data_IF_643046049668
#
_entry.id   IF_643046049668
#
_cell.length_a   1.000
_cell.length_b   1.000
_cell.length_c   1.000
_cell.angle_alpha   90.00
_cell.angle_beta   90.00
_cell.angle_gamma   90.00
#
_symmetry.space_group_name_H-M   'P 1'
#
loop_
_entity.id
_entity.type
_entity.pdbx_description
1 polymer ?
#
# COMPACT_ATOMS: atom_id res chain seq x y z
N UNK A 1 0.96 -29.74 3.02
CA UNK A 1 -0.73 -29.68 2.81
C UNK A 1 -0.86 -28.19 2.95
N UNK A 2 -1.90 -27.69 1.48
CA UNK A 2 -1.85 -26.25 0.97
C UNK A 2 -2.42 -25.51 2.45
N UNK A 3 -2.01 -24.66 3.30
CA UNK A 3 -3.08 -24.07 4.30
C UNK A 3 -4.03 -22.97 4.35
N UNK A 4 -5.39 -23.68 4.69
CA UNK A 4 -6.63 -22.98 4.63
C UNK A 4 -6.36 -21.45 4.53
N UNK A 5 -7.19 -20.93 3.82
CA UNK A 5 -7.00 -19.54 2.99
C UNK A 5 -7.72 -18.57 4.02
N UNK A 6 -8.49 -19.02 5.50
CA UNK A 6 -9.27 -18.28 5.58
C UNK A 6 -8.68 -16.93 6.38
N UNK A 7 -7.86 -17.22 6.48
CA UNK A 7 -6.73 -15.96 7.29
C UNK A 7 -6.20 -14.77 6.31
N UNK A 8 -6.91 -14.78 5.39
CA UNK A 8 -6.51 -13.70 4.26
C UNK A 8 -6.95 -12.50 4.24
N UNK A 9 -7.84 -12.07 4.85
CA UNK A 9 -7.87 -10.53 5.03
C UNK A 9 -7.24 -9.74 6.20
N UNK A 10 -6.54 -8.89 5.12
CA UNK A 10 -5.15 -7.91 5.81
C UNK A 10 -5.84 -6.23 5.88
N UNK A 11 -4.97 -6.00 6.67
CA UNK A 11 -5.32 -4.41 6.55
C UNK A 11 -4.40 -3.38 6.49
N UNK A 12 -4.56 -2.40 5.83
CA UNK A 12 -3.23 -1.69 5.58
C UNK A 12 -3.27 -0.70 6.75
N UNK A 13 -1.61 -1.02 7.54
CA UNK A 13 -1.65 -0.01 8.59
C UNK A 13 -0.91 1.27 8.05
N UNK A 14 -0.12 1.03 7.11
CA UNK A 14 0.52 2.53 6.39
C UNK A 14 1.73 2.16 5.33
N UNK A 15 2.03 3.50 5.01
CA UNK A 15 3.05 3.13 3.71
C UNK A 15 4.35 3.43 4.76
N UNK A 16 5.13 3.19 4.59
CA UNK A 16 6.58 3.38 5.77
C UNK A 16 7.72 3.63 4.80
N UNK A 17 8.54 4.35 4.88
CA UNK A 17 10.49 4.30 4.48
C UNK A 17 11.05 3.56 5.46
N UNK A 18 11.85 3.03 4.90
CA UNK A 18 13.41 2.50 5.97
C UNK A 18 14.32 3.07 5.23
N UNK A 19 15.21 3.88 5.92
CA UNK A 19 16.62 3.83 5.41
C UNK A 19 17.84 2.95 6.17
N UNK A 20 18.58 2.66 5.14
CA UNK A 20 19.68 2.43 5.95
C UNK A 20 20.66 2.99 6.07
N UNK A 21 21.39 3.22 7.38
CA UNK A 21 21.65 4.00 7.85
C UNK A 21 23.66 4.32 7.39
N UNK A 22 23.76 2.75 7.04
CA UNK A 22 25.13 2.91 6.30
C UNK A 22 25.65 3.86 5.31
N UNK A 23 26.97 4.28 4.90
CA UNK A 23 26.99 5.01 4.21
C UNK A 23 26.78 4.71 2.70
N UNK A 24 25.71 5.02 1.96
CA UNK A 24 25.50 4.87 0.51
C UNK A 24 24.21 3.86 0.37
N UNK A 25 23.68 3.83 2.18
CA UNK A 25 22.34 2.95 2.06
C UNK A 25 21.05 3.30 1.03
N UNK A 26 20.50 2.29 0.97
CA UNK A 26 19.13 2.30 -0.25
C UNK A 26 17.75 2.15 0.63
N UNK A 27 17.07 4.14 0.23
CA UNK A 27 15.53 3.95 1.35
C UNK A 27 14.81 2.92 0.30
N UNK A 28 13.99 1.99 1.24
CA UNK A 28 13.37 0.94 0.85
C UNK A 28 11.62 1.67 0.77
N UNK A 29 10.75 1.88 0.20
CA UNK A 29 9.18 2.33 0.79
C UNK A 29 8.33 0.70 0.37
N UNK A 30 7.52 0.73 1.90
CA UNK A 30 6.84 -0.33 1.66
C UNK A 30 5.23 -0.05 2.66
N UNK A 31 4.55 -0.69 2.15
CA UNK A 31 2.97 -1.08 2.51
C UNK A 31 3.34 -1.57 3.47
N UNK A 32 2.97 -1.42 5.13
CA UNK A 32 2.94 -2.61 5.93
C UNK A 32 1.29 -3.17 5.99
N UNK A 33 1.44 -4.75 5.81
CA UNK A 33 0.13 -5.29 6.24
C UNK A 33 -0.62 -6.18 7.39
N UNK A 34 -1.32 -6.20 7.91
CA UNK A 34 -1.62 -6.52 9.37
C UNK A 34 -2.77 -7.47 9.00
N UNK A 35 -3.11 -9.13 9.18
CA UNK A 35 -4.11 -9.97 9.59
C UNK A 35 -4.50 -10.20 10.60
N UNK A 36 -5.80 -10.66 10.60
CA UNK A 36 -6.69 -10.99 11.96
C UNK A 36 -5.92 -11.33 13.03
N UNK A 37 -5.06 -12.24 13.00
CA UNK A 37 -4.03 -12.31 14.40
C UNK A 37 -3.09 -11.38 14.39
N UNK A 38 -2.55 -10.15 13.89
CA UNK A 38 -1.76 -9.85 14.36
C UNK A 38 -0.37 -9.71 13.72
N UNK A 39 -0.49 -10.86 12.41
CA UNK A 39 1.26 -10.78 12.07
C UNK A 39 1.44 -9.62 10.81
N UNK A 40 2.18 -9.19 10.52
CA UNK A 40 2.68 -8.14 9.86
C UNK A 40 3.31 -8.86 8.83
N UNK A 41 3.64 -8.07 7.83
CA UNK A 41 3.96 -7.88 6.24
C UNK A 41 4.31 -7.13 5.69
N UNK A 42 5.41 -6.86 5.23
CA UNK A 42 5.64 -5.66 4.58
C UNK A 42 5.52 -6.00 3.06
N UNK A 43 5.09 -5.23 2.40
CA UNK A 43 5.17 -5.42 0.62
C UNK A 43 5.73 -3.82 0.14
N UNK A 44 7.17 -4.54 -0.27
CA UNK A 44 7.79 -3.26 -1.05
C UNK A 44 7.20 -2.49 -2.70
N UNK A 45 7.24 -1.41 -2.20
CA UNK A 45 7.03 -0.37 -3.23
C UNK A 45 7.17 0.09 -4.18
N UNK A 46 7.57 0.80 -4.99
CA UNK A 46 8.07 2.05 -5.51
C UNK A 46 6.76 3.39 -5.17
N UNK A 47 8.18 4.37 -5.25
CA UNK A 47 8.19 6.15 -4.71
C UNK A 47 6.64 6.45 -4.93
N UNK A 48 6.20 6.08 -6.41
CA UNK A 48 4.80 6.56 -7.03
C UNK A 48 3.81 5.75 -6.29
N UNK A 49 3.96 4.40 -6.47
CA UNK A 49 2.65 3.85 -5.57
C UNK A 49 2.57 4.21 -4.22
N UNK A 50 3.95 4.18 -3.47
CA UNK A 50 3.64 4.89 -2.03
C UNK A 50 2.67 5.88 -2.29
N UNK A 51 3.29 7.39 -2.41
CA UNK A 51 2.68 8.90 -2.31
C UNK A 51 0.81 7.87 -2.75
N UNK A 52 0.71 7.03 -4.37
CA UNK A 52 -0.94 7.11 -4.62
C UNK A 52 -1.59 6.25 -3.56
N UNK A 53 -1.06 5.25 -2.77
CA UNK A 53 -2.22 4.84 -1.39
C UNK A 53 -1.59 5.75 -0.80
N UNK A 54 -1.16 6.52 -0.27
CA UNK A 54 -1.04 7.43 1.23
C UNK A 54 -2.11 8.62 0.92
N UNK A 55 -2.26 8.76 -0.52
CA UNK A 55 -3.46 9.71 -1.05
C UNK A 55 -4.46 9.31 -1.04
N UNK A 56 -4.74 7.86 -1.15
CA UNK A 56 -5.90 7.65 -1.14
C UNK A 56 -6.15 6.84 0.69
N UNK A 57 -5.25 7.19 1.30
CA UNK A 57 -5.66 6.82 2.48
C UNK A 57 -5.63 7.90 3.32
N UNK A 58 -5.39 9.22 3.26
CA UNK A 58 -5.83 10.78 3.63
C UNK A 58 -7.23 11.03 3.37
N UNK A 59 -7.77 10.20 1.81
CA UNK A 59 -8.93 10.64 1.39
C UNK A 59 -9.03 12.13 0.91
N UNK A 60 -7.81 12.54 0.19
CA UNK A 60 -8.24 13.84 0.18
C UNK A 60 -8.75 13.66 -1.17
N UNK A 61 -9.76 14.36 -1.94
CA UNK A 61 -9.96 14.67 -3.02
C UNK A 61 -9.62 15.72 -4.42
N UNK A 62 -9.02 15.26 -4.66
CA UNK A 62 -8.08 16.53 -5.68
C UNK A 62 -9.00 17.02 -6.78
N UNK A 63 -8.78 18.11 -7.61
CA UNK A 63 -9.44 19.00 -8.46
C UNK A 63 -9.68 17.66 -9.45
N UNK A 64 -8.58 17.38 -9.66
CA UNK A 64 -8.50 16.20 -10.99
C UNK A 64 -8.66 14.67 -10.72
N UNK A 65 -8.95 13.43 -11.26
CA UNK A 65 -8.76 11.84 -10.59
C UNK A 65 -7.30 11.69 -10.49
N UNK A 66 -7.31 11.22 -9.49
CA UNK A 66 -5.46 10.16 -9.48
C UNK A 66 -5.47 9.23 -10.29
N UNK A 67 -4.56 8.67 -10.68
CA UNK A 67 -4.71 7.21 -11.24
C UNK A 67 -5.45 6.16 -11.07
N UNK A 68 -5.68 5.62 -10.01
CA UNK A 68 -6.59 4.99 -9.62
C UNK A 68 -7.95 5.49 -9.23
N UNK A 69 -7.93 6.64 -9.31
CA UNK A 69 -9.37 7.27 -9.24
C UNK A 69 -10.34 7.18 -10.58
N UNK A 70 -9.62 7.52 -11.41
CA UNK A 70 -9.88 7.24 -12.80
C UNK A 70 -10.28 6.26 -13.59
N UNK A 71 -9.18 4.89 -12.86
CA UNK A 71 -9.40 3.68 -13.33
C UNK A 71 -10.30 2.94 -12.56
N UNK A 72 -10.58 3.24 -11.26
CA UNK A 72 -11.94 3.04 -11.04
C UNK A 72 -13.62 3.29 -11.19
N UNK A 73 -13.40 4.70 -11.17
CA UNK A 73 -13.81 5.15 -12.71
C UNK A 73 -14.48 4.77 -13.76
N UNK A 74 -13.52 4.05 -14.51
CA UNK A 74 -13.43 3.30 -15.80
C UNK A 74 -14.28 1.98 -15.36
N UNK A 75 -13.70 1.41 -14.51
CA UNK A 75 -14.03 0.13 -14.34
C UNK A 75 -16.03 0.10 -13.90
N UNK A 76 -16.44 1.27 -13.06
CA UNK A 76 -17.26 1.45 -12.39
C UNK A 76 -18.50 2.10 -13.65
N UNK A 77 -18.04 2.13 -14.93
CA UNK A 77 -18.91 2.38 -15.59
C UNK A 77 -18.75 1.28 -16.67
N UNK A 78 -17.93 0.48 -16.63
CA UNK A 78 -18.46 -1.23 -17.76
C UNK A 78 -19.47 -1.91 -17.16
#
# INVERSE_FOLDING_TARGET
MPRPLNEKEVKVLGVFEHTDPSPGGVSQTFVLLEDNLGRKVPIFIGRFEAYAITMAMEGEELDRPMTYELLKTIVERL
#
